data_IF_425476977598
#
_entry.id   IF_425476977598
#
_cell.length_a   1.000
_cell.length_b   1.000
_cell.length_c   1.000
_cell.angle_alpha   90.00
_cell.angle_beta   90.00
_cell.angle_gamma   90.00
#
_symmetry.space_group_name_H-M   'P 1'
#
loop_
_entity.id
_entity.type
_entity.pdbx_description
1 polymer ?
#
# COMPACT_ATOMS: atom_id res chain seq x y z
N UNK A 1 -7.96 -20.93 2.14
CA UNK A 1 -8.40 -20.24 1.21
C UNK A 1 -9.81 -20.04 1.19
N UNK A 2 -10.46 -20.45 1.66
CA UNK A 2 -11.96 -19.80 2.56
C UNK A 2 -11.86 -18.84 3.18
N UNK A 3 -10.98 -18.61 4.24
CA UNK A 3 -10.46 -17.64 5.12
C UNK A 3 -10.23 -16.24 4.60
N UNK A 4 -9.04 -16.73 3.74
CA UNK A 4 -8.58 -15.15 3.03
C UNK A 4 -9.61 -14.67 2.05
N UNK A 5 -10.45 -15.27 1.40
CA UNK A 5 -11.56 -14.76 0.48
C UNK A 5 -12.56 -14.23 1.22
N UNK A 6 -12.98 -14.83 2.76
CA UNK A 6 -13.99 -14.22 3.84
C UNK A 6 -13.19 -12.77 4.33
N UNK A 7 -11.91 -12.97 4.66
CA UNK A 7 -11.41 -11.34 5.08
C UNK A 7 -11.42 -10.39 3.85
N UNK A 8 -10.64 -10.97 2.57
CA UNK A 8 -11.01 -9.74 1.38
C UNK A 8 -12.09 -9.34 1.21
N UNK A 9 -13.41 -10.24 1.25
CA UNK A 9 -14.95 -9.66 0.97
C UNK A 9 -14.81 -8.51 2.20
N UNK A 10 -14.30 -8.60 3.02
CA UNK A 10 -14.62 -7.97 4.17
C UNK A 10 -14.22 -6.64 4.17
N UNK A 11 -12.74 -6.66 3.47
CA UNK A 11 -12.12 -5.56 3.28
C UNK A 11 -13.05 -4.75 1.87
N UNK A 12 -13.97 -5.50 1.12
CA UNK A 12 -14.46 -4.67 -0.43
C UNK A 12 -15.49 -3.86 0.48
N UNK A 13 -15.75 -4.12 1.49
CA UNK A 13 -16.57 -2.79 2.02
C UNK A 13 -15.80 -1.40 2.60
N UNK A 14 -14.35 -1.83 2.48
CA UNK A 14 -13.71 -0.16 2.37
C UNK A 14 -13.05 0.25 0.52
N UNK A 15 -13.33 1.46 0.19
CA UNK A 15 -12.41 2.04 -1.10
C UNK A 15 -11.32 1.74 -0.94
N UNK A 16 -10.27 0.27 -1.54
CA UNK A 16 -9.42 0.02 -1.31
C UNK A 16 -8.58 0.45 -2.35
N UNK A 17 -7.29 1.02 -3.07
CA UNK A 17 -6.48 0.85 -4.33
C UNK A 17 -5.56 -0.46 -4.35
N UNK A 18 -5.29 -0.57 -4.89
CA UNK A 18 -4.58 -2.24 -5.73
C UNK A 18 -3.73 -2.59 -4.66
N UNK A 19 -2.48 -1.60 -4.45
CA UNK A 19 -1.29 -1.54 -3.36
C UNK A 19 -2.17 -1.37 -1.67
N UNK A 20 -2.97 -0.60 -1.45
CA UNK A 20 -3.80 -0.77 -0.38
C UNK A 20 -4.25 -2.53 0.41
N UNK A 21 -5.10 -2.76 -1.41
CA UNK A 21 -5.45 -4.06 -0.89
C UNK A 21 -4.35 -5.41 -0.41
N UNK A 22 -3.52 -4.92 -1.62
CA UNK A 22 -3.00 -6.05 -1.92
C UNK A 22 -1.65 -6.10 -0.57
N UNK A 23 -1.00 -5.30 0.09
CA UNK A 23 -0.72 -5.18 1.07
C UNK A 23 -1.27 -5.93 2.25
N UNK A 24 -2.52 -5.79 2.30
CA UNK A 24 -3.32 -7.04 3.50
C UNK A 24 -3.48 -8.63 3.42
N UNK A 25 -2.61 -8.67 2.42
CA UNK A 25 -2.52 -10.28 1.68
C UNK A 25 -0.63 -10.42 1.27
N UNK A 26 -0.13 -9.44 1.65
CA UNK A 26 1.67 -9.46 1.32
C UNK A 26 2.24 -11.03 1.93
N UNK A 27 1.95 -11.58 2.52
CA UNK A 27 2.54 -12.40 3.41
C UNK A 27 1.97 -14.32 2.81
N UNK A 28 1.02 -13.93 2.03
CA UNK A 28 0.30 -15.45 1.78
C UNK A 28 1.04 -15.82 0.47
N UNK A 29 1.44 -15.21 -0.77
CA UNK A 29 2.34 -15.31 -1.59
C UNK A 29 3.07 -14.40 -2.22
N UNK A 30 4.53 -14.45 -2.16
CA UNK A 30 5.31 -13.79 -2.79
C UNK A 30 6.03 -13.29 -4.32
N UNK A 31 7.11 -12.79 -4.74
CA UNK A 31 7.09 -12.64 -5.90
C UNK A 31 6.45 -11.37 -6.76
N UNK A 32 5.22 -10.73 -6.30
CA UNK A 32 4.28 -9.61 -7.08
C UNK A 32 4.70 -8.65 -6.07
N UNK A 33 4.84 -7.18 -6.79
CA UNK A 33 4.21 -6.03 -6.03
C UNK A 33 2.40 -6.33 -5.40
N UNK A 34 2.13 -5.59 -4.41
CA UNK A 34 1.40 -5.38 -4.01
C UNK A 34 0.29 -5.04 -4.60
N UNK A 35 0.52 -4.06 -5.34
CA UNK A 35 -0.62 -3.84 -6.59
C UNK A 35 -1.01 -4.36 -7.19
N UNK A 36 0.29 -5.54 -7.88
CA UNK A 36 -0.41 -6.94 -8.87
C UNK A 36 -1.08 -7.94 -7.81
N UNK A 37 -1.33 -7.90 -6.32
CA UNK A 37 -1.72 -8.59 -5.88
C UNK A 37 -3.39 -8.42 -5.75
N UNK A 38 -3.43 -6.86 -5.39
CA UNK A 38 -4.40 -6.35 -5.27
C UNK A 38 -5.50 -6.42 -6.15
N UNK A 39 -4.83 -6.41 -7.67
CA UNK A 39 -5.63 -6.66 -8.99
C UNK A 39 -5.75 -7.57 -8.72
N UNK A 40 -5.31 -8.66 -8.65
CA UNK A 40 -5.64 -10.37 -8.46
C UNK A 40 -6.91 -10.74 -7.51
N UNK A 41 -6.67 -9.99 -6.29
CA UNK A 41 -8.25 -10.40 -5.24
C UNK A 41 -8.83 -9.40 -6.45
N UNK A 42 -9.10 -8.15 -6.46
CA UNK A 42 -10.00 -7.52 -6.89
C UNK A 42 -10.75 -8.34 -8.03
N UNK A 43 -9.84 -8.75 -9.19
CA UNK A 43 -10.49 -9.93 -10.38
C UNK A 43 -11.33 -11.06 -9.97
N UNK A 44 -10.74 -11.97 -8.78
CA UNK A 44 -11.17 -13.12 -7.94
C UNK A 44 -12.37 -12.71 -7.34
N UNK A 45 -11.98 -11.67 -6.92
CA UNK A 45 -14.03 -10.88 -5.99
C UNK A 45 -15.23 -10.09 -6.76
N UNK A 46 -14.24 -9.77 -8.38
CA UNK A 46 -15.26 -9.11 -9.31
C UNK A 46 -15.35 -7.52 -8.93
N UNK A 47 -14.63 -7.34 -8.14
CA UNK A 47 -14.92 -5.73 -7.58
C UNK A 47 -14.36 -4.77 -8.75
N UNK A 48 -14.78 -3.57 -8.40
CA UNK A 48 -14.41 -2.47 -9.32
C UNK A 48 -13.14 -1.90 -9.40
N UNK A 49 -12.18 -1.44 -10.57
CA UNK A 49 -10.65 -0.40 -9.96
C UNK A 49 -10.60 0.68 -9.19
N UNK A 50 -9.81 0.53 -8.51
CA UNK A 50 -10.18 2.00 -7.92
C UNK A 50 -8.28 2.64 -8.01
N UNK A 51 -8.61 3.64 -7.90
CA UNK A 51 -7.02 4.65 -8.14
C UNK A 51 -6.56 5.09 -6.57
N UNK A 52 -5.49 5.26 -6.51
CA UNK A 52 -4.71 5.73 -5.13
C UNK A 52 -5.79 6.76 -4.78
N UNK A 53 -6.19 7.72 -5.66
CA UNK A 53 -6.60 8.81 -4.72
C UNK A 53 -8.31 8.93 -4.17
N UNK A 54 -8.77 7.61 -4.56
CA UNK A 54 -10.15 7.51 -4.42
C UNK A 54 -9.87 6.20 -2.96
N UNK A 55 -8.48 6.05 -2.40
CA UNK A 55 -8.41 5.16 -1.88
C UNK A 55 -8.69 5.77 0.13
N UNK A 56 -9.84 5.24 0.31
CA UNK A 56 -9.65 5.47 1.68
C UNK A 56 -9.26 5.40 2.54
N UNK A 57 -7.89 4.20 2.66
CA UNK A 57 -7.03 3.95 3.27
C UNK A 57 -6.12 5.10 3.28
N UNK A 58 -5.16 5.41 2.25
CA UNK A 58 -4.02 6.12 1.80
C UNK A 58 -4.25 7.17 1.23
N UNK A 59 -5.50 7.50 0.92
CA UNK A 59 -5.50 9.17 0.62
C UNK A 59 -4.84 9.56 -0.35
N UNK A 60 -4.66 8.95 -1.79
CA UNK A 60 -3.94 9.05 -2.47
C UNK A 60 -2.43 8.78 -2.31
N UNK A 61 -1.20 8.69 -1.24
CA UNK A 61 -0.17 8.75 -0.75
C UNK A 61 0.56 7.93 -1.46
N UNK A 62 -0.17 6.34 -2.30
CA UNK A 62 0.97 5.30 -3.02
C UNK A 62 0.48 6.03 -4.50
N UNK A 63 0.27 6.74 -4.88
CA UNK A 63 0.27 7.84 -6.03
C UNK A 63 1.20 8.74 -6.27
N UNK A 64 2.01 9.36 -4.81
CA UNK A 64 2.42 10.19 -4.63
C UNK A 64 4.28 10.08 -4.79
N UNK A 65 4.46 8.44 -4.63
CA UNK A 65 5.30 7.93 -4.19
C UNK A 65 6.66 8.78 -5.14
N UNK A 66 6.42 8.75 -6.55
CA UNK A 66 7.80 9.41 -7.69
C UNK A 66 7.81 10.75 -7.01
N UNK A 67 6.62 11.67 -6.98
CA UNK A 67 6.65 13.13 -6.87
C UNK A 67 7.66 13.33 -5.64
N UNK A 68 7.56 12.40 -4.38
CA UNK A 68 8.48 12.08 -3.44
C UNK A 68 10.14 11.93 -3.60
N UNK A 69 10.11 11.40 -4.42
CA UNK A 69 11.51 10.84 -4.30
C UNK A 69 11.92 11.82 -5.14
N UNK A 70 11.03 12.35 -6.14
CA UNK A 70 12.23 13.23 -7.17
C UNK A 70 12.33 14.55 -5.94
N UNK A 71 11.54 15.43 -5.44
CA UNK A 71 11.76 16.05 -3.84
C UNK A 71 12.76 15.83 -3.62
N UNK A 72 12.80 14.38 -2.90
CA UNK A 72 14.64 14.29 -2.12
C UNK A 72 15.43 14.15 -2.87
N UNK A 73 15.91 14.00 -4.61
CA UNK A 73 17.15 13.72 -4.94
C UNK A 73 17.59 15.00 -5.35
N UNK A 74 16.41 16.13 -5.72
CA UNK A 74 16.89 17.26 -5.88
C UNK A 74 17.29 18.14 -4.55
N UNK A 75 16.75 17.60 -3.09
CA UNK A 75 17.29 18.31 -1.98
C UNK A 75 18.92 17.53 -1.84
N UNK A 76 19.32 16.27 -2.26
CA UNK A 76 20.30 15.47 -2.27
C UNK A 76 21.68 15.80 -2.92
N UNK A 77 21.18 16.76 -3.52
CA UNK A 77 22.43 17.27 -4.56
C UNK A 77 23.19 18.21 -4.17
N UNK A 78 23.06 18.93 -2.95
CA UNK A 78 23.71 19.76 -2.35
C UNK A 78 24.47 18.77 -1.22
N UNK A 79 24.93 17.42 -1.51
CA UNK A 79 25.38 16.85 -0.46
C UNK A 79 26.06 15.78 -1.35
N UNK A 80 27.12 15.25 -0.61
CA UNK A 80 27.69 13.76 -1.51
C UNK A 80 27.86 12.65 -0.72
N UNK A 81 27.45 11.25 -1.37
CA UNK A 81 26.91 10.63 -0.20
C UNK A 81 27.43 9.49 -1.10
N UNK A 82 27.99 8.15 -0.43
CA UNK A 82 28.42 6.84 -0.89
C UNK A 82 27.18 6.13 -0.60
N UNK A 83 26.13 6.55 0.29
CA UNK A 83 25.36 5.32 0.74
C UNK A 83 24.12 6.40 1.59
N UNK A 84 23.04 6.07 1.46
CA UNK A 84 21.96 6.75 2.39
C UNK A 84 20.90 5.46 2.91
N UNK A 85 19.93 6.09 3.92
CA UNK A 85 19.08 5.17 4.58
C UNK A 85 17.52 6.55 4.24
N UNK A 86 16.69 5.54 3.65
CA UNK A 86 15.43 5.90 3.30
C UNK A 86 14.54 5.66 4.26
N UNK A 87 13.51 6.76 4.92
CA UNK A 87 12.24 6.30 5.51
C UNK A 87 11.52 7.16 5.26
N UNK A 88 9.98 6.56 6.10
CA UNK A 88 8.65 8.01 5.65
C UNK A 88 8.31 8.12 6.97
N UNK A 89 7.60 8.84 7.29
CA UNK A 89 6.85 9.41 8.71
C UNK A 89 5.83 9.38 8.22
N UNK A 90 4.78 8.39 8.17
CA UNK A 90 3.14 8.41 7.76
C UNK A 90 2.30 9.53 8.78
N UNK A 91 0.91 9.51 8.18
CA UNK A 91 0.07 10.35 9.09
C UNK A 91 -0.19 9.36 9.75
N UNK A 92 -0.72 10.06 11.35
CA UNK A 92 -1.38 9.03 12.19
C UNK A 92 -3.19 8.30 11.76
N UNK A 93 -3.70 9.62 10.76
CA UNK A 93 -4.54 9.12 10.71
C UNK A 93 -4.75 8.18 9.97
N UNK A 94 -3.39 8.01 8.60
CA UNK A 94 -3.60 6.46 7.88
C UNK A 94 -3.21 5.08 8.77
N UNK A 95 -2.21 5.24 9.45
CA UNK A 95 -1.77 4.85 10.65
C UNK A 95 -3.22 4.14 11.61
N UNK A 96 -3.87 4.80 11.74
CA UNK A 96 -5.49 4.42 12.38
C UNK A 96 -6.38 3.37 11.42
N UNK A 97 -6.33 3.83 10.23
CA UNK A 97 -7.10 3.46 9.39
C UNK A 97 -6.75 2.04 9.01
N UNK A 98 -5.34 1.81 8.84
CA UNK A 98 -4.98 1.26 8.99
C UNK A 98 -4.91 -0.39 9.59
N UNK A 99 -5.19 -0.36 10.95
CA UNK A 99 -5.73 -1.03 12.47
C UNK A 99 -6.99 -1.20 11.91
N UNK A 100 -7.88 -0.70 11.26
CA UNK A 100 -8.99 -1.15 10.97
C UNK A 100 -9.30 -2.35 9.88
N UNK A 101 -8.15 -2.54 9.02
CA UNK A 101 -8.62 -3.01 7.71
C UNK A 101 -6.90 -4.35 7.63
N UNK A 102 -6.42 -3.82 8.91
CA UNK A 102 -5.17 -5.17 9.16
C UNK A 102 -5.77 -6.35 9.30
N UNK A 103 -5.06 -7.16 8.44
CA UNK A 103 -5.34 -8.92 8.38
C UNK A 103 -4.14 -9.44 9.15
N UNK A 104 -3.93 -10.79 9.58
CA UNK A 104 -3.04 -11.58 9.67
C UNK A 104 -2.10 -11.48 8.98
N UNK A 105 -1.93 -11.22 7.57
CA UNK A 105 -0.93 -11.39 6.78
C UNK A 105 -0.50 -10.15 5.79
N UNK A 106 -1.40 -8.97 6.72
CA UNK A 106 -0.72 -7.49 6.42
C UNK A 106 0.81 -7.23 6.97
N UNK A 107 1.09 -6.29 5.78
CA UNK A 107 2.75 -5.51 5.60
C UNK A 107 1.70 -4.44 6.47
N UNK A 108 2.47 -3.34 6.93
CA UNK A 108 2.12 -2.06 6.69
C UNK A 108 2.84 -1.11 5.89
N UNK A 109 1.94 -0.24 5.32
CA UNK A 109 1.96 0.93 4.60
C UNK A 109 3.09 1.67 4.77
N UNK A 110 4.41 1.98 5.78
CA UNK A 110 5.34 2.18 6.02
C UNK A 110 6.50 1.23 5.38
N UNK A 111 6.64 0.02 4.87
CA UNK A 111 7.20 -0.90 4.23
C UNK A 111 6.60 -0.77 2.70
N UNK A 112 5.35 -0.62 2.56
CA UNK A 112 5.35 -0.22 1.03
C UNK A 112 5.99 0.91 0.40
N UNK A 113 5.46 1.38 1.10
CA UNK A 113 6.35 3.24 0.72
C UNK A 113 7.81 3.34 0.89
N UNK A 114 8.31 2.63 1.68
CA UNK A 114 9.97 2.37 1.39
C UNK A 114 10.18 1.20 0.94
N UNK A 115 9.67 0.86 0.08
CA UNK A 115 10.08 -0.48 -0.90
C UNK A 115 10.86 -0.01 -2.24
#
# INVERSE_FOLDING_TARGET
MEEILEEAQKLSTYCLCDACLGRQFAQVEHGMTNSERGERIRALLHLPEKSPDECWLCEGLTGEIEKFAKLAIEKLKEYEHDTFLVGCRIDEEILRKEREVATPHSESIKREINR
#
